data_IF_580963331707
#
_entry.id   IF_580963331707
#
_cell.length_a   1.000
_cell.length_b   1.000
_cell.length_c   1.000
_cell.angle_alpha   90.00
_cell.angle_beta   90.00
_cell.angle_gamma   90.00
#
_symmetry.space_group_name_H-M   'P 1'
#
loop_
_entity.id
_entity.type
_entity.pdbx_description
1 polymer ?
#
# COMPACT_ATOMS: atom_id res chain seq x y z
N UNK A 1 -24.19 -12.83 -1.40
CA UNK A 1 -23.83 -13.07 -0.12
C UNK A 1 -24.39 -12.86 1.25
N UNK A 2 -25.41 -13.02 1.16
CA UNK A 2 -26.62 -12.95 2.27
C UNK A 2 -27.34 -11.98 2.32
N UNK A 3 -27.24 -11.04 1.47
CA UNK A 3 -27.98 -10.08 1.19
C UNK A 3 -29.79 -10.36 0.46
N UNK A 4 -29.49 -11.11 -0.57
CA UNK A 4 -30.67 -11.18 -1.42
C UNK A 4 -30.18 -11.22 -2.55
N UNK A 5 -30.89 -11.06 -3.28
CA UNK A 5 -30.64 -10.51 -5.07
C UNK A 5 -31.51 -8.83 -5.18
N UNK A 6 -30.65 -8.20 -5.85
CA UNK A 6 -31.12 -6.88 -6.17
C UNK A 6 -30.53 -6.46 -7.77
N UNK A 7 -32.13 -5.80 -8.15
CA UNK A 7 -31.60 -5.07 -9.77
C UNK A 7 -30.61 -4.04 -9.55
N UNK A 8 -29.95 -3.97 -10.46
CA UNK A 8 -28.39 -3.03 -10.64
C UNK A 8 -28.08 -1.85 -9.72
N UNK A 9 -29.77 -0.94 -10.30
CA UNK A 9 -29.42 0.33 -9.54
C UNK A 9 -30.04 0.38 -8.16
N UNK A 10 -30.37 -0.65 -7.59
CA UNK A 10 -31.18 -0.52 -6.30
C UNK A 10 -29.58 -1.03 -5.71
N UNK A 11 -29.16 -2.50 -6.70
CA UNK A 11 -27.81 -2.61 -5.47
C UNK A 11 -26.32 -1.42 -5.18
N UNK A 12 -26.51 -0.51 -6.65
CA UNK A 12 -25.61 0.76 -6.72
C UNK A 12 -26.15 1.88 -5.74
N UNK A 13 -27.41 2.13 -5.49
CA UNK A 13 -27.77 3.09 -4.05
C UNK A 13 -27.42 2.24 -2.67
N UNK A 14 -26.75 1.62 -2.84
CA UNK A 14 -26.14 0.88 -1.19
C UNK A 14 -24.92 0.35 -1.21
N UNK A 15 -24.32 1.31 -1.90
CA UNK A 15 -22.75 1.90 -1.86
C UNK A 15 -22.21 2.64 -1.48
N UNK A 16 -21.89 2.17 -0.23
CA UNK A 16 -20.80 3.29 0.70
C UNK A 16 -19.21 3.60 0.70
N UNK A 17 -18.93 3.63 -0.38
CA UNK A 17 -17.23 3.74 -0.44
C UNK A 17 -16.63 5.02 -0.34
N UNK A 18 -18.09 5.88 -0.46
CA UNK A 18 -17.32 7.65 -0.68
C UNK A 18 -18.66 8.01 0.26
N UNK A 19 -18.17 9.37 0.85
CA UNK A 19 -18.89 9.99 1.55
C UNK A 19 -19.87 11.02 0.98
N UNK A 20 -20.85 11.13 0.99
CA UNK A 20 -22.02 12.10 0.15
C UNK A 20 -21.73 13.84 0.44
N UNK A 21 -20.64 14.10 0.33
CA UNK A 21 -19.88 15.26 0.51
C UNK A 21 -19.05 15.55 -0.57
N UNK A 22 -18.66 14.83 -1.14
CA UNK A 22 -17.91 14.85 -2.26
C UNK A 22 -18.39 15.58 -3.57
N UNK A 23 -17.29 16.06 -4.39
CA UNK A 23 -18.33 17.06 -5.74
C UNK A 23 -19.22 15.72 -6.50
N UNK A 24 -20.13 16.18 -7.03
CA UNK A 24 -20.99 15.62 -8.17
C UNK A 24 -20.09 14.93 -8.80
N UNK A 25 -19.56 15.42 -9.58
CA UNK A 25 -18.68 14.46 -10.41
C UNK A 25 -17.60 13.57 -9.87
N UNK A 26 -17.25 13.14 -8.55
CA UNK A 26 -16.24 12.08 -8.50
C UNK A 26 -17.98 11.07 -7.79
N UNK A 27 -18.93 11.38 -7.27
CA UNK A 27 -19.78 11.10 -7.10
C UNK A 27 -20.57 10.26 -8.59
N UNK A 28 -20.76 10.46 -9.22
CA UNK A 28 -21.09 10.01 -10.61
C UNK A 28 -20.06 9.40 -11.11
N UNK A 29 -18.91 9.56 -11.07
CA UNK A 29 -17.74 8.54 -11.32
C UNK A 29 -17.56 7.47 -10.83
N UNK A 30 -17.88 7.27 -9.02
CA UNK A 30 -17.97 6.09 -8.34
C UNK A 30 -18.88 5.52 -8.63
N UNK A 31 -19.97 5.74 -8.86
CA UNK A 31 -21.25 5.41 -9.10
C UNK A 31 -21.11 4.37 -10.57
N UNK A 32 -20.58 5.00 -11.84
CA UNK A 32 -20.13 4.19 -12.73
C UNK A 32 -18.82 2.93 -12.30
N UNK A 33 -18.23 3.28 -11.88
CA UNK A 33 -17.05 2.47 -11.68
C UNK A 33 -17.59 1.41 -10.65
N UNK A 34 -18.29 1.27 -9.86
CA UNK A 34 -19.43 0.76 -8.63
C UNK A 34 -20.04 -0.40 -9.90
N UNK A 35 -20.54 0.36 -10.43
CA UNK A 35 -21.92 -0.16 -11.58
C UNK A 35 -20.84 -1.73 -12.71
N UNK A 36 -20.17 -1.02 -12.75
CA UNK A 36 -18.94 -1.88 -13.79
C UNK A 36 -18.49 -2.95 -13.44
N UNK A 37 -17.73 -2.82 -11.89
CA UNK A 37 -17.10 -3.51 -11.44
C UNK A 37 -18.09 -4.97 -10.75
N UNK A 38 -19.08 -4.29 -10.56
CA UNK A 38 -20.19 -5.03 -10.11
C UNK A 38 -21.05 -6.18 -11.30
N UNK A 39 -20.46 -6.01 -12.35
CA UNK A 39 -21.03 -6.59 -13.42
C UNK A 39 -19.87 -7.40 -13.92
N UNK A 40 -18.83 -6.51 -13.68
CA UNK A 40 -17.73 -7.62 -14.14
C UNK A 40 -17.50 -8.80 -13.58
N UNK A 41 -17.58 -8.98 -12.41
CA UNK A 41 -17.40 -9.32 -10.99
C UNK A 41 -18.15 -10.52 -11.18
N UNK A 42 -19.70 -10.64 -10.83
CA UNK A 42 -20.64 -11.48 -11.18
C UNK A 42 -20.72 -11.91 -12.83
N UNK A 43 -20.01 -11.79 -13.96
CA UNK A 43 -20.47 -12.49 -14.86
C UNK A 43 -21.96 -11.77 -15.12
N UNK A 44 -22.20 -10.36 -15.40
CA UNK A 44 -23.59 -9.96 -15.93
C UNK A 44 -24.72 -10.25 -14.49
N UNK A 45 -23.88 -9.99 -13.40
CA UNK A 45 -25.28 -10.38 -12.68
C UNK A 45 -25.82 -12.29 -12.38
N UNK A 46 -25.05 -13.36 -12.79
CA UNK A 46 -24.95 -14.63 -13.16
C UNK A 46 -23.97 -15.07 -11.69
N UNK A 47 -23.53 -14.39 -10.60
CA UNK A 47 -22.74 -14.82 -9.79
C UNK A 47 -23.02 -13.91 -8.98
N UNK A 48 -22.25 -14.07 -7.54
CA UNK A 48 -22.87 -13.05 -6.23
C UNK A 48 -21.36 -12.37 -6.20
N UNK A 49 -21.51 -11.20 -5.31
CA UNK A 49 -20.49 -10.08 -5.26
C UNK A 49 -20.11 -10.31 -3.50
N UNK A 50 -19.02 -9.67 -3.02
CA UNK A 50 -19.23 -9.33 -1.65
C UNK A 50 -19.28 -8.47 -1.11
N UNK A 51 -19.74 -7.87 0.29
CA UNK A 51 -20.48 -6.82 0.72
C UNK A 51 -19.37 -5.97 1.28
N UNK A 52 -18.16 -6.50 1.63
CA UNK A 52 -17.15 -5.50 2.25
C UNK A 52 -15.90 -5.11 1.40
N UNK A 53 -15.07 -4.17 1.53
CA UNK A 53 -14.50 -3.49 1.21
C UNK A 53 -13.16 -4.56 0.04
N UNK A 54 -13.32 -6.12 -0.10
CA UNK A 54 -12.64 -7.04 -0.49
C UNK A 54 -13.20 -6.68 -2.35
N UNK A 55 -14.73 -6.28 -2.39
CA UNK A 55 -15.27 -6.12 -3.75
C UNK A 55 -15.76 -4.85 -3.35
N UNK A 56 -17.00 -4.43 -2.63
CA UNK A 56 -17.53 -2.97 -2.60
C UNK A 56 -18.54 -3.23 -1.35
N UNK A 57 -18.13 -2.01 -0.79
CA UNK A 57 -19.22 -1.54 0.86
C UNK A 57 -20.55 -1.70 0.68
N UNK A 58 -21.06 -2.85 0.78
CA UNK A 58 -22.26 -2.51 0.58
C UNK A 58 -23.31 -2.33 1.98
N UNK A 59 -24.40 -1.92 1.79
CA UNK A 59 -25.33 -1.55 2.80
C UNK A 59 -26.95 -2.04 2.81
N UNK A 60 -27.61 -2.67 3.19
CA UNK A 60 -28.93 -2.98 3.36
C UNK A 60 -29.86 -1.73 2.89
N UNK A 61 -29.97 -0.65 3.62
CA UNK A 61 -30.18 0.93 3.82
C UNK A 61 -30.01 1.44 2.38
N UNK A 62 -30.71 1.86 1.28
CA UNK A 62 -29.95 2.56 0.19
C UNK A 62 -29.59 4.08 0.79
N UNK A 63 -28.39 4.58 0.49
CA UNK A 63 -28.09 6.16 0.37
C UNK A 63 -29.00 6.77 0.18
N UNK A 64 -28.77 8.43 0.93
CA UNK A 64 -29.67 9.27 0.45
C UNK A 64 -29.14 10.43 -0.28
N UNK A 65 -29.68 11.90 -0.47
CA UNK A 65 -28.72 12.98 -0.47
C UNK A 65 -28.09 12.74 -2.07
N UNK A 66 -27.12 13.44 -1.90
CA UNK A 66 -26.03 13.33 -3.44
C UNK A 66 -25.75 12.33 -4.08
N UNK A 67 -26.00 10.71 -3.80
CA UNK A 67 -25.55 9.68 -3.61
C UNK A 67 -26.48 9.67 -4.47
N UNK A 68 -28.05 9.16 -4.57
CA UNK A 68 -29.11 9.31 -4.86
C UNK A 68 -29.18 10.04 -6.46
N UNK A 69 -28.59 10.85 -5.91
CA UNK A 69 -28.72 12.13 -7.56
C UNK A 69 -27.86 11.42 -8.44
N UNK A 70 -26.09 11.54 -8.20
CA UNK A 70 -25.15 10.70 -8.89
C UNK A 70 -25.62 9.37 -10.05
N UNK A 71 -26.25 8.64 -8.68
CA UNK A 71 -26.73 7.13 -9.43
C UNK A 71 -27.24 7.22 -10.37
N UNK A 72 -28.64 8.12 -10.09
CA UNK A 72 -29.35 8.60 -11.16
C UNK A 72 -29.18 9.22 -12.34
N UNK A 73 -28.40 10.15 -11.82
CA UNK A 73 -27.98 10.77 -13.81
C UNK A 73 -27.21 9.73 -14.33
N UNK A 74 -26.02 8.90 -13.81
CA UNK A 74 -25.64 7.81 -14.26
C UNK A 74 -26.05 6.37 -14.42
N UNK A 75 -27.28 6.83 -14.73
CA UNK A 75 -28.04 5.49 -15.34
C UNK A 75 -27.81 4.79 -15.73
N UNK A 76 -27.82 3.23 -15.95
CA UNK A 76 -27.70 2.38 -17.12
C UNK A 76 -25.98 2.99 -18.00
N UNK A 77 -24.98 3.62 -17.02
CA UNK A 77 -23.69 4.07 -17.54
C UNK A 77 -22.68 3.24 -16.88
N UNK A 78 -21.95 2.29 -18.09
CA UNK A 78 -20.91 1.53 -17.47
C UNK A 78 -19.26 1.56 -17.76
N UNK A 79 -18.59 1.63 -17.62
CA UNK A 79 -17.23 1.46 -18.88
C UNK A 79 -16.95 0.19 -19.30
N UNK A 80 -16.48 -0.09 -20.80
CA UNK A 80 -16.48 -1.39 -21.39
C UNK A 80 -15.21 -1.39 -22.22
N UNK A 81 -15.06 -2.63 -22.08
CA UNK A 81 -13.65 -3.06 -23.14
C UNK A 81 -14.11 -3.68 -24.10
N UNK A 82 -14.17 -3.54 -25.24
CA UNK A 82 -14.47 -4.63 -26.01
C UNK A 82 -15.74 -5.50 -25.87
N UNK A 83 -16.53 -4.48 -25.67
CA UNK A 83 -17.61 -4.61 -25.71
C UNK A 83 -18.25 -5.28 -24.33
N UNK A 84 -17.27 -6.10 -23.25
CA UNK A 84 -17.50 -6.32 -22.04
C UNK A 84 -17.51 -5.32 -20.94
N UNK A 85 -18.12 -5.45 -19.88
CA UNK A 85 -17.73 -4.44 -18.68
C UNK A 85 -16.34 -4.68 -18.06
N UNK A 86 -15.99 -3.88 -17.56
CA UNK A 86 -14.62 -3.58 -16.96
C UNK A 86 -14.77 -4.32 -15.23
N UNK A 87 -13.63 -4.84 -14.71
CA UNK A 87 -13.30 -4.54 -13.39
C UNK A 87 -12.31 -3.44 -12.96
N UNK A 88 -13.27 -2.34 -12.53
CA UNK A 88 -13.37 -0.73 -12.12
C UNK A 88 -12.67 -0.67 -11.11
N UNK A 89 -11.22 -1.31 -10.67
CA UNK A 89 -11.05 -1.32 -9.61
C UNK A 89 -11.00 0.48 -9.03
N UNK A 90 -10.76 0.70 -7.90
CA UNK A 90 -10.74 2.08 -7.16
C UNK A 90 -9.99 1.55 -5.90
N UNK A 91 -9.50 2.63 -5.41
CA UNK A 91 -8.65 2.47 -3.98
C UNK A 91 -9.20 4.56 -3.52
N UNK A 92 -8.92 4.09 -1.94
CA UNK A 92 -9.19 5.31 -1.21
C UNK A 92 -8.00 6.46 -1.46
N UNK A 93 -6.27 6.18 -1.28
CA UNK A 93 -5.65 6.91 -1.60
C UNK A 93 -4.59 6.05 -2.38
N UNK A 94 -3.82 6.31 -3.22
CA UNK A 94 -2.37 5.61 -3.68
C UNK A 94 -1.28 6.39 -4.05
N UNK A 95 -0.80 7.17 -3.32
CA UNK A 95 -0.12 8.40 -3.11
C UNK A 95 0.82 8.71 -4.31
N UNK A 96 -0.46 9.26 -5.36
CA UNK A 96 0.15 9.76 -6.10
C UNK A 96 0.62 8.81 -7.50
N UNK A 97 0.24 7.83 -7.39
CA UNK A 97 0.93 6.67 -8.67
C UNK A 97 0.12 5.91 -8.52
N UNK A 98 -0.83 5.09 -9.93
CA UNK A 98 -1.79 4.50 -10.24
C UNK A 98 -1.05 3.28 -10.96
N UNK A 99 -1.46 1.40 -10.32
CA UNK A 99 -0.46 0.88 -10.85
C UNK A 99 -1.83 0.07 -11.71
N UNK A 100 -1.31 -0.68 -12.83
CA UNK A 100 -1.62 -1.26 -13.41
C UNK A 100 -2.30 -2.98 -13.25
N UNK A 101 -2.94 -3.31 -13.54
CA UNK A 101 -3.01 -4.81 -13.46
C UNK A 101 -2.32 -5.86 -13.34
N UNK A 102 -1.25 -5.54 -14.41
CA UNK A 102 0.16 -6.79 -14.11
C UNK A 102 1.03 -6.45 -12.96
N UNK A 103 1.42 -5.06 -12.75
CA UNK A 103 1.83 -4.40 -11.05
C UNK A 103 1.22 -5.08 -10.12
N UNK A 104 -0.44 -5.35 -9.71
CA UNK A 104 -0.75 -5.94 -8.94
C UNK A 104 -1.24 -7.68 -9.03
N UNK A 105 -1.52 -7.79 -9.97
CA UNK A 105 -1.92 -8.85 -9.75
C UNK A 105 -1.36 -9.86 -11.03
N UNK A 106 -0.81 -9.44 -11.59
CA UNK A 106 -0.27 -9.87 -13.28
C UNK A 106 -1.51 -9.71 -14.00
N UNK A 107 -1.35 -10.49 -15.69
CA UNK A 107 -2.47 -10.22 -16.13
C UNK A 107 -2.08 -8.62 -16.63
N UNK A 108 -2.22 -8.06 -18.22
CA UNK A 108 -1.89 -6.76 -18.41
C UNK A 108 -3.92 -6.78 -18.83
N UNK A 109 -4.25 -5.54 -18.59
CA UNK A 109 -5.57 -4.91 -19.41
C UNK A 109 -5.20 -4.15 -19.99
N UNK A 110 -6.52 -4.04 -20.76
CA UNK A 110 -6.42 -2.73 -21.68
C UNK A 110 -6.49 -1.39 -21.27
N UNK A 111 -7.27 -1.72 -19.65
CA UNK A 111 -8.01 -0.26 -19.22
C UNK A 111 -7.21 0.10 -17.55
N UNK A 112 -6.50 -1.06 -16.86
CA UNK A 112 -5.80 -0.31 -15.70
C UNK A 112 -4.01 -0.57 -16.47
N UNK A 113 -4.22 0.93 -15.97
CA UNK A 113 -2.67 1.32 -16.49
C UNK A 113 -1.74 1.93 -15.80
N UNK A 114 -0.53 1.87 -15.58
CA UNK A 114 0.35 2.70 -14.60
C UNK A 114 0.12 4.38 -15.19
N UNK A 115 -0.35 4.94 -14.12
CA UNK A 115 -0.18 6.34 -14.39
C UNK A 115 0.30 7.43 -13.12
N UNK A 116 0.47 8.40 -13.42
CA UNK A 116 0.51 9.70 -11.98
C UNK A 116 -0.63 10.30 -11.90
N UNK A 117 -0.75 10.67 -10.60
CA UNK A 117 -2.47 11.26 -10.37
C UNK A 117 -1.90 12.90 -9.23
N UNK A 118 -1.21 13.84 -10.55
CA UNK A 118 -0.76 15.12 -10.19
C UNK A 118 -1.87 15.67 -11.46
N UNK A 119 -1.60 17.10 -10.37
CA UNK A 119 -2.46 17.88 -11.82
C UNK A 119 -2.06 17.81 -13.77
N UNK A 120 -0.30 18.03 -13.27
CA UNK A 120 0.15 17.77 -14.29
C UNK A 120 0.65 16.40 -15.06
N UNK A 121 -0.11 15.39 -14.51
CA UNK A 121 0.51 14.13 -15.11
C UNK A 121 2.02 13.42 -14.91
N UNK A 122 2.95 14.13 -14.06
CA UNK A 122 4.12 14.19 -13.79
C UNK A 122 4.59 14.44 -12.07
N UNK A 123 4.62 13.81 -11.06
CA UNK A 123 5.35 13.97 -10.06
C UNK A 123 6.99 14.57 -10.46
N UNK A 124 7.59 14.16 -10.26
CA UNK A 124 9.17 14.85 -10.71
C UNK A 124 9.99 15.25 -8.79
N UNK A 125 9.08 15.69 -8.09
CA UNK A 125 9.82 15.27 -6.94
C UNK A 125 8.80 15.18 -5.15
N UNK A 126 8.90 14.66 -4.33
CA UNK A 126 8.35 14.80 -3.36
C UNK A 126 7.07 15.64 -2.92
N UNK A 127 8.23 16.88 -3.22
CA UNK A 127 7.04 18.11 -3.33
C UNK A 127 5.54 18.33 -4.39
N UNK A 128 5.99 17.92 -5.54
CA UNK A 128 5.05 18.12 -6.14
C UNK A 128 4.28 16.54 -5.70
N UNK A 129 4.24 15.74 -5.12
CA UNK A 129 3.26 14.54 -4.53
C UNK A 129 2.41 15.43 -3.79
N UNK A 130 2.97 15.72 -2.69
CA UNK A 130 2.57 16.50 -1.52
C UNK A 130 1.72 17.65 -2.10
N UNK A 131 2.30 18.48 -2.76
CA UNK A 131 1.17 19.49 -3.03
C UNK A 131 0.41 19.66 -4.40
N UNK A 132 0.04 17.99 -4.63
CA UNK A 132 -0.66 18.00 -5.59
C UNK A 132 -1.73 17.37 -5.12
N UNK A 133 -2.20 16.31 -4.03
CA UNK A 133 -2.66 15.91 -3.59
C UNK A 133 -3.60 16.58 -2.96
N UNK A 134 -4.87 15.99 -3.31
CA UNK A 134 -5.96 16.79 -2.58
C UNK A 134 -6.61 17.11 -0.65
N UNK A 135 -6.02 15.75 -0.60
CA UNK A 135 -5.64 15.19 0.82
C UNK A 135 -4.57 16.11 1.68
N UNK A 136 -3.77 16.57 0.98
CA UNK A 136 -2.17 16.96 1.58
C UNK A 136 -2.11 17.81 2.95
N UNK A 137 -3.54 18.21 3.33
CA UNK A 137 -3.74 18.67 4.69
C UNK A 137 -4.42 17.77 6.21
N UNK A 138 -4.77 16.51 5.31
CA UNK A 138 -5.00 14.93 5.99
C UNK A 138 -3.96 14.87 6.77
N UNK A 139 -3.74 14.45 7.85
CA UNK A 139 -3.10 14.02 8.73
C UNK A 139 -2.54 12.59 8.59
N UNK A 140 -3.25 11.89 7.77
CA UNK A 140 -3.34 10.71 7.14
C UNK A 140 -2.63 10.52 5.54
N UNK A 141 -2.32 11.65 5.28
CA UNK A 141 -1.60 11.67 3.82
C UNK A 141 -0.01 11.00 4.15
N UNK A 142 0.53 11.54 4.89
CA UNK A 142 2.37 11.01 5.60
C UNK A 142 2.17 10.70 7.14
N UNK A 143 0.86 10.11 7.43
CA UNK A 143 1.25 9.55 8.57
C UNK A 143 2.48 8.52 8.79
N UNK A 144 2.52 8.23 9.70
CA UNK A 144 3.58 7.16 10.31
C UNK A 144 2.36 5.98 10.47
N UNK A 145 1.97 5.24 9.41
CA UNK A 145 0.95 3.78 9.54
C UNK A 145 2.20 2.67 10.46
N UNK A 146 0.88 2.59 11.47
CA UNK A 146 1.63 1.50 12.69
C UNK A 146 1.70 2.61 14.25
N UNK A 147 1.33 2.22 14.97
CA UNK A 147 1.38 2.79 15.92
C UNK A 147 2.18 1.92 17.34
N UNK A 148 3.18 2.81 18.19
CA UNK A 148 4.17 1.81 19.25
C UNK A 148 3.48 2.45 20.80
N UNK A 149 3.13 1.83 21.11
CA UNK A 149 2.67 2.85 22.54
C UNK A 149 3.40 3.33 23.46
N UNK A 150 4.57 2.78 23.43
CA UNK A 150 5.65 3.00 24.33
C UNK A 150 6.38 3.99 24.06
N UNK A 151 5.99 4.44 22.50
CA UNK A 151 6.61 5.46 21.93
C UNK A 151 5.42 7.01 21.43
N UNK A 152 4.42 7.20 22.70
CA UNK A 152 3.67 8.28 22.00
C UNK A 152 2.73 7.88 20.73
N UNK A 153 2.77 6.36 20.52
CA UNK A 153 2.22 6.28 19.18
C UNK A 153 2.23 5.99 17.95
N UNK A 154 3.77 6.53 17.44
CA UNK A 154 4.23 6.84 16.40
C UNK A 154 4.89 5.34 16.39
N UNK A 155 5.03 5.33 14.81
CA UNK A 155 5.53 4.32 13.95
C UNK A 155 7.39 4.69 13.42
N UNK A 156 7.34 5.67 13.75
CA UNK A 156 9.15 6.16 13.77
C UNK A 156 10.51 5.37 14.58
N UNK A 157 10.98 4.98 14.01
CA UNK A 157 11.87 3.94 14.55
C UNK A 157 13.43 4.95 14.94
N UNK A 158 13.62 4.13 16.00
CA UNK A 158 14.83 4.94 16.89
C UNK A 158 15.97 4.81 16.13
N UNK A 159 17.23 6.18 16.00
CA UNK A 159 18.45 5.66 15.55
C UNK A 159 19.29 4.06 16.12
N UNK A 160 19.19 3.52 16.66
CA UNK A 160 19.63 2.42 17.05
C UNK A 160 18.88 1.23 16.55
N UNK A 161 17.20 1.29 16.23
CA UNK A 161 16.59 0.08 15.82
C UNK A 161 16.75 0.27 14.44
N UNK A 162 16.93 1.57 13.67
CA UNK A 162 17.39 1.65 12.23
C UNK A 162 19.02 1.18 12.23
N UNK A 163 19.66 1.20 12.88
CA UNK A 163 21.14 0.85 12.92
C UNK A 163 21.36 -1.03 12.52
N UNK A 164 20.17 -1.42 13.74
CA UNK A 164 19.60 -3.58 13.76
C UNK A 164 19.28 -3.55 11.62
N UNK A 165 18.53 -2.83 11.26
CA UNK A 165 17.76 -3.02 10.17
C UNK A 165 18.94 -2.98 9.04
N UNK A 166 19.79 -1.98 9.65
CA UNK A 166 21.34 -1.55 8.46
C UNK A 166 22.63 -2.88 8.30
N UNK A 167 22.69 -3.39 10.04
CA UNK A 167 23.28 -4.44 10.17
C UNK A 167 22.87 -5.77 9.65
N UNK A 168 21.76 -6.01 10.19
CA UNK A 168 21.02 -7.51 9.15
C UNK A 168 20.93 -7.49 8.15
N UNK A 169 21.16 -6.16 7.13
CA UNK A 169 21.30 -6.22 5.76
C UNK A 169 22.45 -6.36 4.97
N UNK A 170 23.46 -5.23 5.93
CA UNK A 170 25.01 -5.70 5.65
C UNK A 170 25.48 -7.39 5.83
N UNK A 171 24.90 -7.64 7.31
CA UNK A 171 25.17 -9.21 7.23
C UNK A 171 24.62 -10.16 5.98
N UNK A 172 23.35 -10.36 5.98
CA UNK A 172 23.10 -11.03 4.31
C UNK A 172 23.76 -10.84 3.18
N UNK A 173 24.06 -9.28 2.83
CA UNK A 173 25.00 -9.05 1.82
C UNK A 173 26.19 -9.97 2.33
N UNK A 174 26.74 -9.89 3.24
CA UNK A 174 28.07 -10.86 3.63
C UNK A 174 28.23 -12.02 3.38
N UNK A 175 27.28 -12.39 4.10
CA UNK A 175 27.00 -14.05 4.64
C UNK A 175 25.52 -14.58 4.19
N UNK A 176 24.63 -14.56 3.08
CA UNK A 176 23.59 -15.06 2.72
C UNK A 176 22.82 -16.03 3.77
N UNK A 177 23.87 -16.92 4.19
CA UNK A 177 23.52 -18.57 4.78
C UNK A 177 22.77 -17.94 6.22
N UNK A 178 23.19 -16.57 6.98
CA UNK A 178 22.43 -16.19 8.09
C UNK A 178 20.85 -15.52 7.99
N UNK A 179 20.32 -15.46 7.26
CA UNK A 179 19.33 -14.93 6.60
C UNK A 179 17.83 -15.82 7.59
N UNK A 180 17.64 -16.63 7.71
CA UNK A 180 17.10 -17.12 8.63
C UNK A 180 17.34 -17.02 10.10
N UNK A 181 18.09 -16.44 10.69
CA UNK A 181 18.03 -15.96 11.87
C UNK A 181 17.85 -14.48 12.05
N UNK A 182 17.74 -13.51 11.19
CA UNK A 182 17.38 -12.52 10.99
C UNK A 182 15.99 -11.96 10.74
N UNK A 183 15.20 -12.51 11.03
CA UNK A 183 13.52 -12.31 11.52
C UNK A 183 13.60 -11.14 12.74
N UNK A 184 12.11 -10.61 12.98
CA UNK A 184 11.83 -10.43 14.08
C UNK A 184 12.18 -11.12 15.13
N UNK A 185 12.90 -10.01 16.36
CA UNK A 185 12.89 -10.53 17.51
C UNK A 185 12.16 -10.51 18.40
N UNK A 186 11.07 -9.81 17.94
CA UNK A 186 9.25 -9.63 18.83
C UNK A 186 8.47 -10.93 18.69
N UNK A 187 8.91 -11.89 17.39
CA UNK A 187 8.43 -13.12 17.26
C UNK A 187 8.62 -14.11 17.36
N UNK A 188 8.06 -15.11 16.62
CA UNK A 188 8.39 -16.55 16.60
C UNK A 188 9.26 -16.89 15.22
N UNK A 189 10.10 -17.12 14.85
CA UNK A 189 10.90 -17.41 13.87
C UNK A 189 10.18 -18.15 12.96
N UNK A 190 9.83 -18.06 11.52
CA UNK A 190 9.16 -18.50 10.87
C UNK A 190 9.80 -19.71 10.06
N UNK A 191 11.70 -19.54 10.10
CA UNK A 191 11.79 -20.97 9.97
C UNK A 191 12.15 -21.87 10.97
N UNK A 192 11.71 -22.13 11.74
CA UNK A 192 11.81 -22.63 12.93
C UNK A 192 13.05 -23.05 13.00
N UNK A 193 14.19 -21.84 13.53
CA UNK A 193 15.17 -21.66 13.80
C UNK A 193 14.97 -20.39 15.60
N UNK A 194 16.12 -19.91 16.06
CA UNK A 194 16.75 -18.80 16.45
C UNK A 194 16.34 -17.74 15.52
N UNK A 195 16.01 -16.64 16.52
CA UNK A 195 15.87 -14.95 15.68
C UNK A 195 17.61 -14.28 16.62
N UNK A 196 18.27 -13.71 15.90
CA UNK A 196 19.68 -13.75 16.35
C UNK A 196 19.02 -12.29 16.97
N UNK A 197 19.72 -11.76 18.28
CA UNK A 197 18.81 -10.36 18.74
C UNK A 197 20.53 -9.48 18.14
N UNK A 198 20.47 -8.17 18.53
CA UNK A 198 21.23 -7.20 17.88
C UNK A 198 22.57 -7.44 18.18
N UNK A 199 23.05 -7.69 19.32
CA UNK A 199 24.26 -7.95 20.22
C UNK A 199 24.66 -9.21 19.02
N UNK A 200 24.14 -10.42 18.56
CA UNK A 200 24.65 -11.10 18.11
C UNK A 200 24.92 -10.64 16.50
N UNK A 201 24.15 -10.06 15.93
CA UNK A 201 24.03 -9.59 14.51
C UNK A 201 25.75 -8.91 14.61
N UNK A 202 25.28 -7.96 15.46
CA UNK A 202 27.02 -7.10 15.46
C UNK A 202 28.26 -7.82 15.68
N UNK A 203 28.01 -8.88 16.53
CA UNK A 203 28.92 -10.06 16.61
C UNK A 203 29.55 -10.64 15.70
N UNK A 204 28.48 -11.07 14.70
CA UNK A 204 28.46 -11.56 13.68
C UNK A 204 29.43 -10.90 12.56
N UNK A 205 29.15 -9.61 12.54
CA UNK A 205 29.72 -8.55 11.47
C UNK A 205 31.00 -8.62 11.96
N UNK A 206 31.53 -8.40 12.99
CA UNK A 206 32.69 -8.04 13.64
C UNK A 206 33.63 -9.41 12.85
N UNK A 207 32.93 -10.26 13.50
CA UNK A 207 33.60 -12.09 12.42
C UNK A 207 33.86 -11.78 11.43
N UNK A 208 33.36 -11.16 10.82
CA UNK A 208 33.49 -11.04 9.25
C UNK A 208 34.26 -9.91 8.77
N UNK A 209 35.01 -9.23 9.87
CA UNK A 209 35.49 -7.87 9.28
C UNK A 209 34.97 -6.46 9.40
N UNK A 210 33.54 -6.44 9.40
CA UNK A 210 32.80 -5.78 8.96
C UNK A 210 32.47 -4.45 10.42
N UNK A 211 32.25 -3.48 10.24
CA UNK A 211 31.91 -2.36 11.41
C UNK A 211 30.61 -2.54 11.55
N UNK A 212 29.93 -3.10 12.90
CA UNK A 212 28.68 -2.54 13.07
C UNK A 212 28.14 -1.36 13.50
N UNK A 213 26.87 -0.65 12.81
CA UNK A 213 26.64 0.45 13.39
C UNK A 213 25.69 -0.01 14.94
N UNK A 214 26.23 0.95 15.69
CA UNK A 214 24.76 1.33 16.79
C UNK A 214 24.28 2.63 17.19
N UNK A 215 24.19 3.41 15.83
CA UNK A 215 23.26 4.17 15.84
C UNK A 215 23.47 5.14 14.03
N UNK A 216 22.14 5.29 13.54
CA UNK A 216 22.06 5.91 12.29
C UNK A 216 22.06 7.09 12.33
N UNK A 217 22.83 8.26 11.95
CA UNK A 217 22.48 9.69 12.19
C UNK A 217 22.43 10.10 11.14
N UNK A 218 21.58 9.65 9.86
CA UNK A 218 21.16 10.08 8.72
C UNK A 218 20.87 9.04 7.86
N UNK A 219 19.48 9.88 6.82
CA UNK A 219 19.18 8.32 5.91
C UNK A 219 18.64 9.67 4.77
N UNK A 220 18.60 9.19 3.72
CA UNK A 220 18.29 9.86 2.04
C UNK A 220 18.05 8.96 1.14
N UNK A 221 16.95 9.03 0.86
CA UNK A 221 15.89 8.55 -0.40
C UNK A 221 16.57 8.96 -1.74
N UNK A 222 16.37 7.90 -2.32
CA UNK A 222 16.43 8.61 -4.32
C UNK A 222 15.50 7.22 -5.04
N UNK A 223 14.62 8.34 -5.45
CA UNK A 223 13.38 7.57 -6.30
C UNK A 223 13.64 8.03 -8.10
N UNK A 224 12.60 6.84 -8.48
CA UNK A 224 12.25 7.06 -9.43
C UNK A 224 10.98 7.99 -9.90
N UNK A 225 10.49 8.90 -10.54
CA UNK A 225 9.33 9.71 -10.14
C UNK A 225 8.22 9.80 -10.98
N UNK A 226 8.77 8.53 -12.32
CA UNK A 226 7.99 8.37 -13.32
C UNK A 226 7.72 7.20 -13.03
N UNK A 227 7.80 5.93 -12.34
CA UNK A 227 7.59 4.65 -11.77
C UNK A 227 7.08 4.69 -10.35
N UNK A 228 7.28 5.67 -9.37
CA UNK A 228 6.87 5.75 -8.20
C UNK A 228 7.72 4.58 -6.96
N UNK A 229 9.05 4.45 -7.55
CA UNK A 229 9.68 3.80 -7.01
C UNK A 229 11.02 3.88 -6.39
N UNK A 230 11.03 3.30 -4.97
CA UNK A 230 12.22 4.04 -4.23
C UNK A 230 13.71 3.01 -4.93
N UNK A 231 14.61 3.71 -5.42
CA UNK A 231 15.66 3.46 -5.97
C UNK A 231 16.60 2.91 -5.30
N UNK A 232 17.58 3.85 -4.21
CA UNK A 232 18.16 3.47 -3.12
C UNK A 232 17.50 4.33 -2.10
N UNK A 233 18.44 3.54 -1.30
CA UNK A 233 18.80 4.13 0.91
C UNK A 233 19.64 4.15 0.64
N UNK A 234 19.87 5.68 1.00
CA UNK A 234 21.42 6.24 1.67
C UNK A 234 21.52 6.23 3.29
N UNK A 235 22.56 5.49 3.75
CA UNK A 235 22.25 5.72 5.18
C UNK A 235 23.90 6.03 5.89
N UNK A 236 23.52 6.33 7.07
CA UNK A 236 25.29 7.18 7.45
C UNK A 236 25.10 6.93 8.93
N UNK A 237 25.56 6.71 9.44
CA UNK A 237 25.92 6.53 11.24
C UNK A 237 27.46 6.47 11.27
N UNK A 238 27.54 6.00 12.83
CA UNK A 238 28.84 5.40 13.14
C UNK A 238 29.96 4.23 13.05
N UNK A 239 29.07 3.32 11.89
CA UNK A 239 29.29 2.54 11.04
C UNK A 239 29.76 2.60 9.68
N UNK A 240 29.82 3.87 9.49
CA UNK A 240 29.91 4.72 8.29
C UNK A 240 28.79 4.64 7.45
N UNK A 241 29.02 4.90 5.65
CA UNK A 241 28.37 5.34 5.17
C UNK A 241 28.11 4.20 4.14
N UNK A 242 26.80 3.91 4.04
CA UNK A 242 26.07 2.42 2.78
C UNK A 242 24.97 3.27 1.81
N UNK A 243 24.75 2.59 0.65
CA UNK A 243 23.67 2.72 -0.12
C UNK A 243 23.18 1.50 -0.44
N UNK A 244 21.65 1.28 0.02
CA UNK A 244 21.13 -0.06 -0.28
C UNK A 244 20.23 0.09 -1.74
N UNK A 245 19.83 -0.88 -2.09
CA UNK A 245 19.08 -0.45 -3.34
C UNK A 245 17.30 -0.17 -2.25
N UNK A 246 16.72 -0.10 -3.17
CA UNK A 246 15.16 0.38 -1.94
C UNK A 246 14.75 -1.24 -1.46
N UNK A 247 14.43 -1.98 -2.72
CA UNK A 247 13.41 -3.20 -1.89
C UNK A 247 14.24 -4.04 -1.52
N UNK A 248 15.78 -3.90 -1.60
CA UNK A 248 16.28 -5.02 -0.64
C UNK A 248 16.42 -4.27 0.69
N UNK A 249 16.13 -2.97 1.19
CA UNK A 249 16.30 -2.23 2.52
C UNK A 249 14.78 -2.51 2.47
N UNK A 250 13.33 -2.32 1.77
CA UNK A 250 11.97 -2.52 2.08
C UNK A 250 12.19 -4.26 2.99
N UNK A 251 12.62 -5.09 1.73
CA UNK A 251 12.27 -6.60 2.65
C UNK A 251 13.28 -6.48 3.31
N UNK A 252 14.45 -6.02 3.82
CA UNK A 252 15.04 -6.31 4.94
C UNK A 252 14.13 -5.63 6.14
N UNK A 253 13.72 -4.77 5.99
CA UNK A 253 12.93 -3.66 7.29
C UNK A 253 11.45 -4.32 7.59
N UNK A 254 10.97 -5.09 6.59
CA UNK A 254 9.57 -5.89 6.77
C UNK A 254 9.80 -7.19 7.35
N UNK A 255 11.37 -7.66 7.45
CA UNK A 255 11.40 -8.80 7.67
C UNK A 255 11.81 -8.86 9.31
N UNK A 256 12.49 -7.29 9.70
CA UNK A 256 13.49 -7.41 10.82
C UNK A 256 12.55 -6.23 11.92
N UNK A 257 11.94 -5.16 11.17
CA UNK A 257 11.79 -4.11 12.14
C UNK A 257 10.49 -4.91 13.15
N UNK A 258 10.00 -4.04 14.23
CA UNK A 258 9.02 -4.41 15.06
C UNK A 258 8.08 -4.95 14.17
N UNK A 259 7.65 -5.93 14.80
CA UNK A 259 6.03 -6.74 13.79
C UNK A 259 5.01 -5.95 13.47
N UNK A 260 4.50 -4.96 14.88
CA UNK A 260 3.86 -3.39 14.33
C UNK A 260 4.05 -2.99 13.21
N UNK A 261 5.23 -2.80 12.87
CA UNK A 261 5.57 -1.83 11.76
C UNK A 261 6.03 -2.62 10.64
N UNK A 262 5.53 -2.41 9.71
CA UNK A 262 5.70 -3.18 8.18
C UNK A 262 5.35 -1.89 7.01
N UNK A 263 5.98 -2.03 6.18
CA UNK A 263 5.76 -1.59 4.93
C UNK A 263 4.82 -2.11 3.91
N UNK A 264 3.51 -2.02 4.22
CA UNK A 264 2.93 -2.41 3.39
C UNK A 264 2.69 -2.80 1.85
N UNK A 265 2.87 -4.17 1.29
CA UNK A 265 3.08 -4.17 -0.42
C UNK A 265 1.30 -4.09 -0.98
N UNK A 266 1.61 -3.32 -2.05
CA UNK A 266 0.07 -3.14 -3.19
C UNK A 266 -0.91 -4.07 -2.80
N UNK A 267 -0.53 -5.27 -1.96
CA UNK A 267 -1.64 -6.74 -2.10
C UNK A 267 -1.62 -6.61 -0.55
N UNK A 268 -1.55 -5.81 0.17
CA UNK A 268 -1.84 -5.37 1.98
C UNK A 268 -3.65 -5.49 1.87
N UNK A 269 -4.55 -4.47 1.18
CA UNK A 269 -5.72 -4.88 1.46
C UNK A 269 -6.24 -5.95 0.17
N UNK A 270 -5.75 -6.77 -0.04
CA UNK A 270 -6.09 -8.04 -0.80
C UNK A 270 -5.76 -9.23 -0.04
N UNK A 271 -5.49 -8.99 1.61
CA UNK A 271 -5.83 -10.08 2.53
C UNK A 271 -7.77 -10.15 2.78
N UNK A 272 -7.93 -11.63 2.03
CA UNK A 272 -8.69 -12.02 2.50
C UNK A 272 -8.74 -12.33 3.83
N UNK A 273 -9.97 -11.43 4.62
CA UNK A 273 -10.45 -11.76 5.78
C UNK A 273 -11.66 -13.36 5.46
#
# INVERSE_FOLDING_TARGET
QGHGDFPLEDYVLRIYEVPESWPMAALEAQAIAARSFALAYTNNGSGEICTSESCQVFQSNPKTGAWVQAVRNTEGLVMTSGGNPIKAWYASTHGGYIFSSAEVWGGSTAYTKHATDTTTGAAGSFETLQSSAYDRSSPWFYCDWGSRAQYNKTAWLKPEELADTVNTLLLVKADGGTSEHLYQTDKPNPAGTDNWDEGRVKQELRNRGLTPYNSVSDISISADFNSGVTNSVSISGDGGSQNFNGGDFKNRFNLRAPANLQIVGPLFNVERK
#
